data_IF_553329734130
#
_entry.id   IF_553329734130
#
_cell.length_a   1.000
_cell.length_b   1.000
_cell.length_c   1.000
_cell.angle_alpha   90.00
_cell.angle_beta   90.00
_cell.angle_gamma   90.00
#
_symmetry.space_group_name_H-M   'P 1'
#
loop_
_entity.id
_entity.type
_entity.pdbx_description
1 polymer ?
#
# COMPACT_ATOMS: atom_id res chain seq x y z
N UNK A 1 -21.10 9.66 1.96
CA UNK A 1 -21.18 8.21 2.65
C UNK A 1 -22.04 7.77 3.28
N UNK A 2 -23.05 6.83 3.02
CA UNK A 2 -24.05 6.69 3.60
C UNK A 2 -24.25 4.74 3.80
N UNK A 3 -24.79 4.82 5.12
CA UNK A 3 -24.98 2.92 5.77
C UNK A 3 -25.29 2.43 4.53
N UNK A 4 -26.10 2.57 3.25
CA UNK A 4 -26.34 1.71 2.65
C UNK A 4 -25.02 1.85 1.67
N UNK A 5 -23.99 2.61 1.45
CA UNK A 5 -23.34 2.53 0.22
C UNK A 5 -22.36 1.82 1.02
N UNK A 6 -21.90 1.71 2.71
CA UNK A 6 -21.16 1.47 3.17
C UNK A 6 -21.45 -0.61 2.95
N UNK A 7 -22.43 -1.03 3.45
CA UNK A 7 -23.48 -2.04 3.15
C UNK A 7 -23.07 -2.85 1.70
N UNK A 8 -23.12 -1.76 0.62
CA UNK A 8 -22.82 -2.28 -0.86
C UNK A 8 -21.93 -2.90 -1.08
N UNK A 9 -20.69 -1.81 -0.55
CA UNK A 9 -19.53 -1.58 -0.45
C UNK A 9 -18.38 -2.83 -0.14
N UNK A 10 -18.73 -3.15 1.21
CA UNK A 10 -18.47 -4.65 1.84
C UNK A 10 -19.36 -5.93 1.98
N UNK A 11 -20.66 -5.76 0.78
CA UNK A 11 -20.95 -6.63 0.34
C UNK A 11 -21.81 -7.41 1.81
N UNK A 12 -22.09 -6.67 2.73
CA UNK A 12 -22.37 -7.13 4.07
C UNK A 12 -24.15 -6.79 4.77
N UNK A 13 -24.92 -7.32 4.91
CA UNK A 13 -26.27 -6.49 5.26
C UNK A 13 -26.45 -5.52 6.06
N UNK A 14 -27.49 -4.58 5.32
CA UNK A 14 -27.71 -3.18 5.81
C UNK A 14 -27.94 -3.12 7.31
N UNK A 15 -28.83 -4.15 8.15
CA UNK A 15 -28.87 -4.15 9.32
C UNK A 15 -27.49 -4.23 10.15
N UNK A 16 -26.49 -5.29 9.66
CA UNK A 16 -25.10 -5.37 10.18
C UNK A 16 -24.47 -4.09 10.32
N UNK A 17 -24.76 -3.09 9.17
CA UNK A 17 -23.86 -1.75 8.94
C UNK A 17 -24.66 -0.93 10.08
N UNK A 18 -26.02 -0.87 10.07
CA UNK A 18 -26.53 0.07 11.01
C UNK A 18 -26.38 -0.35 12.36
N UNK A 19 -26.19 -1.70 12.85
CA UNK A 19 -25.65 -1.89 14.11
C UNK A 19 -24.21 -1.11 14.38
N UNK A 20 -23.34 -1.71 13.43
CA UNK A 20 -22.08 -1.12 13.40
C UNK A 20 -21.83 0.56 13.88
N UNK A 21 -22.30 0.97 12.64
CA UNK A 21 -22.60 2.35 12.79
C UNK A 21 -23.65 3.17 14.18
N UNK A 22 -24.48 2.26 14.46
CA UNK A 22 -25.18 2.70 15.86
C UNK A 22 -23.75 2.49 17.11
N UNK A 23 -23.14 1.90 17.43
CA UNK A 23 -21.78 1.05 18.38
C UNK A 23 -20.66 2.53 17.81
N UNK A 24 -20.55 3.24 16.80
CA UNK A 24 -19.36 3.70 16.45
C UNK A 24 -20.05 5.62 16.93
N UNK A 25 -20.75 6.00 16.94
CA UNK A 25 -21.53 6.82 16.94
C UNK A 25 -21.57 6.29 18.61
N UNK A 26 -22.48 5.93 19.35
CA UNK A 26 -22.39 6.10 20.82
C UNK A 26 -20.54 6.34 21.63
N UNK A 27 -19.68 5.21 20.79
CA UNK A 27 -18.57 5.37 21.40
C UNK A 27 -17.47 6.37 20.82
N UNK A 28 -18.25 7.61 19.87
CA UNK A 28 -17.88 9.01 19.48
C UNK A 28 -16.65 8.60 18.66
N UNK A 29 -16.89 7.73 17.90
CA UNK A 29 -15.81 7.32 16.91
C UNK A 29 -16.50 8.25 15.20
N UNK A 30 -17.75 8.13 15.45
CA UNK A 30 -18.54 8.81 13.93
C UNK A 30 -20.04 9.56 14.43
N UNK A 31 -20.37 10.67 13.71
CA UNK A 31 -21.41 11.12 13.46
C UNK A 31 -22.27 10.82 11.93
N UNK A 32 -23.62 10.60 11.79
CA UNK A 32 -23.98 11.35 10.94
C UNK A 32 -25.29 12.61 10.76
N UNK A 33 -25.50 12.84 9.95
CA UNK A 33 -25.93 14.31 9.37
C UNK A 33 -27.21 13.68 9.30
N UNK A 34 -27.84 14.90 8.66
CA UNK A 34 -29.49 15.01 8.83
C UNK A 34 -30.55 14.45 7.40
N UNK A 35 -29.18 14.04 6.35
CA UNK A 35 -29.06 13.63 5.23
C UNK A 35 -28.82 12.14 5.80
N UNK A 36 -28.34 12.05 6.61
CA UNK A 36 -27.85 10.23 7.30
C UNK A 36 -26.44 10.14 6.26
N UNK A 37 -25.56 11.08 6.10
CA UNK A 37 -24.20 10.87 5.63
C UNK A 37 -23.52 10.73 6.97
N UNK A 38 -22.77 9.85 6.54
CA UNK A 38 -21.27 9.57 7.83
C UNK A 38 -20.25 9.94 7.80
N UNK A 39 -19.74 10.71 9.01
CA UNK A 39 -18.55 11.53 9.00
C UNK A 39 -17.82 11.29 10.13
N UNK A 40 -16.29 10.77 10.38
CA UNK A 40 -15.68 10.26 11.43
C UNK A 40 -15.37 11.52 12.00
N UNK A 41 -15.23 11.74 13.12
CA UNK A 41 -14.64 12.21 14.41
C UNK A 41 -13.42 12.30 14.21
N UNK A 42 -12.87 13.70 15.17
CA UNK A 42 -11.45 13.79 15.27
C UNK A 42 -10.67 12.20 15.41
N UNK A 43 -10.84 11.62 16.41
CA UNK A 43 -10.92 10.06 17.51
C UNK A 43 -10.96 9.15 16.25
N UNK A 44 -12.30 9.52 15.45
CA UNK A 44 -12.24 7.99 14.55
C UNK A 44 -11.40 8.38 13.34
N UNK A 45 -11.37 9.70 13.34
CA UNK A 45 -10.21 9.45 11.63
C UNK A 45 -8.67 8.93 12.09
N UNK A 46 -8.62 9.21 13.67
CA UNK A 46 -6.77 8.82 14.06
C UNK A 46 -7.05 7.62 14.27
N UNK A 47 -7.99 6.73 14.81
CA UNK A 47 -8.14 5.34 14.85
C UNK A 47 -8.33 4.14 13.17
N UNK A 48 -8.95 5.41 12.71
CA UNK A 48 -9.63 4.68 10.97
C UNK A 48 -7.97 4.57 10.51
N UNK A 49 -7.07 5.88 10.41
CA UNK A 49 -5.68 5.94 9.64
C UNK A 49 -4.69 4.94 10.25
N UNK A 50 -4.50 4.76 11.35
CA UNK A 50 -3.80 4.23 12.24
C UNK A 50 -4.18 2.49 11.69
N UNK A 51 -5.54 2.04 11.35
CA UNK A 51 -6.13 0.48 11.00
C UNK A 51 -5.39 0.59 9.59
N UNK A 52 -5.77 2.09 8.71
CA UNK A 52 -5.41 1.63 7.56
C UNK A 52 -4.45 1.73 6.91
N UNK A 53 -3.38 2.15 7.50
CA UNK A 53 -1.73 1.69 7.77
C UNK A 53 -1.39 0.86 8.37
N UNK A 54 -1.89 -0.21 8.67
CA UNK A 54 -1.74 -1.33 9.19
C UNK A 54 -2.00 -2.42 7.64
N UNK A 55 -3.07 -2.46 7.74
CA UNK A 55 -3.58 -2.85 6.59
C UNK A 55 -3.03 -2.91 5.19
N UNK A 56 -2.30 -1.80 4.77
CA UNK A 56 -1.23 -1.21 3.96
C UNK A 56 -0.51 -2.31 4.02
N UNK A 57 0.50 -2.15 4.76
CA UNK A 57 1.49 -2.61 5.14
C UNK A 57 1.77 -4.02 4.92
N UNK A 58 0.41 -4.48 5.54
CA UNK A 58 0.79 -5.89 5.35
C UNK A 58 0.20 -6.58 4.01
N UNK A 59 -0.68 -5.96 3.65
CA UNK A 59 -1.26 -6.31 1.86
C UNK A 59 -0.24 -5.85 1.11
N UNK A 60 0.58 -5.29 1.47
CA UNK A 60 1.74 -4.91 0.67
C UNK A 60 2.98 -5.69 0.77
N UNK A 61 2.84 -6.68 1.62
CA UNK A 61 3.88 -7.28 2.47
C UNK A 61 4.03 -8.58 1.95
N UNK A 62 2.71 -9.23 1.98
CA UNK A 62 1.93 -9.95 1.50
C UNK A 62 2.15 -10.27 0.01
N UNK A 63 1.75 -9.59 -1.08
CA UNK A 63 1.98 -9.61 -2.36
C UNK A 63 3.16 -9.87 -2.70
N UNK A 64 4.19 -8.84 -1.91
CA UNK A 64 5.70 -9.19 -2.45
C UNK A 64 6.29 -10.19 -2.25
N UNK A 65 5.95 -10.82 -0.96
CA UNK A 65 6.17 -12.26 -0.96
C UNK A 65 5.38 -13.61 -1.76
N UNK A 66 4.75 -12.93 -2.45
CA UNK A 66 4.07 -13.93 -3.26
C UNK A 66 2.72 -14.21 -3.47
N UNK A 67 1.71 -13.53 -2.24
CA UNK A 67 0.58 -14.19 -1.71
C UNK A 67 -0.22 -13.38 -3.11
N UNK A 68 -1.15 -13.77 -3.72
CA UNK A 68 -2.35 -13.40 -3.97
C UNK A 68 -2.85 -11.88 -3.80
N UNK A 69 -3.59 -11.36 -3.97
CA UNK A 69 -3.40 -9.83 -3.52
C UNK A 69 -5.10 -9.96 -3.23
N UNK A 70 -5.98 -11.27 -3.50
CA UNK A 70 -7.18 -11.13 -2.82
C UNK A 70 -7.40 -11.90 -1.23
N UNK A 71 -6.19 -12.53 -1.28
CA UNK A 71 -5.88 -13.40 -0.12
C UNK A 71 -4.37 -12.81 0.56
N UNK A 72 -4.27 -11.70 0.53
CA UNK A 72 -3.58 -10.49 1.02
C UNK A 72 -4.10 -9.62 1.79
N UNK A 73 -5.05 -9.38 1.03
CA UNK A 73 -6.12 -8.41 1.26
C UNK A 73 -7.18 -8.86 3.02
N UNK A 74 -7.60 -10.16 2.95
CA UNK A 74 -7.73 -11.20 3.40
C UNK A 74 -7.83 -11.06 5.11
N UNK A 75 -6.05 -11.61 4.54
CA UNK A 75 -5.32 -11.88 5.34
C UNK A 75 -4.70 -10.65 6.77
N UNK A 76 -4.26 -9.94 5.93
CA UNK A 76 -3.74 -8.06 6.31
C UNK A 76 -5.41 -7.59 7.20
N UNK A 77 -6.71 -7.86 6.83
CA UNK A 77 -7.70 -7.36 7.62
C UNK A 77 -7.76 -8.19 9.12
N UNK A 78 -7.39 -9.50 9.07
CA UNK A 78 -7.51 -10.29 9.94
C UNK A 78 -5.87 -9.57 11.00
N UNK A 79 -4.93 -9.40 10.70
CA UNK A 79 -3.45 -9.26 11.41
C UNK A 79 -3.83 -7.86 11.83
N UNK A 80 -4.13 -6.84 10.75
CA UNK A 80 -4.06 -5.68 11.70
C UNK A 80 -5.08 -5.58 12.82
N UNK A 81 -5.80 -6.07 13.37
CA UNK A 81 -6.79 -5.89 14.73
C UNK A 81 -5.89 -6.80 15.78
N UNK A 82 -4.93 -8.10 15.51
CA UNK A 82 -4.15 -8.62 16.48
C UNK A 82 -2.65 -8.46 16.50
N UNK A 83 -2.06 -7.75 15.80
CA UNK A 83 -0.66 -7.54 16.28
C UNK A 83 -0.34 -6.45 17.10
N UNK A 84 0.26 -6.11 17.72
CA UNK A 84 0.34 -5.29 18.98
C UNK A 84 1.45 -3.71 17.93
N UNK A 85 1.33 -2.55 18.94
CA UNK A 85 1.57 -1.61 17.75
C UNK A 85 3.47 -1.82 18.26
N UNK A 86 4.10 -2.47 19.08
CA UNK A 86 5.26 -2.68 19.59
C UNK A 86 5.80 -3.41 17.56
N UNK A 87 5.27 -4.41 17.91
CA UNK A 87 5.52 -5.22 16.48
C UNK A 87 5.24 -4.61 15.38
N UNK A 88 4.15 -4.24 15.23
CA UNK A 88 4.28 -3.29 13.80
C UNK A 88 5.23 -2.57 13.93
N UNK A 89 5.33 -1.76 14.43
CA UNK A 89 6.24 -0.49 14.60
C UNK A 89 8.06 -1.17 14.61
N UNK A 90 8.53 -2.47 15.01
CA UNK A 90 9.62 -2.69 14.77
C UNK A 90 9.64 -3.46 13.11
N UNK A 91 8.63 -4.57 13.02
CA UNK A 91 8.12 -4.55 11.41
C UNK A 91 8.39 -3.53 10.08
N UNK A 92 8.02 -1.89 10.78
CA UNK A 92 7.92 -0.95 9.29
C UNK A 92 9.53 -0.64 9.76
N UNK A 93 10.11 -0.58 10.97
CA UNK A 93 11.79 0.04 10.72
C UNK A 93 12.51 -0.63 9.88
N UNK A 94 11.67 -2.50 9.91
CA UNK A 94 12.78 -3.28 9.21
C UNK A 94 12.32 -3.50 7.75
N UNK A 95 11.15 -2.89 7.53
CA UNK A 95 11.31 -3.13 5.67
C UNK A 95 11.80 -2.02 5.72
N UNK A 96 11.43 -0.40 5.95
CA UNK A 96 12.52 0.36 5.95
C UNK A 96 13.68 0.73 5.42
N UNK A 97 14.44 -0.11 6.33
CA UNK A 97 15.32 -0.72 6.32
C UNK A 97 15.98 -1.37 5.34
N UNK A 98 15.15 -2.22 4.96
CA UNK A 98 15.13 -3.17 3.82
C UNK A 98 15.74 -2.23 2.53
N UNK A 99 14.80 -1.29 2.57
CA UNK A 99 14.46 -0.67 1.43
C UNK A 99 15.67 0.05 1.16
N UNK A 100 15.98 0.99 1.90
CA UNK A 100 16.70 1.43 2.06
C UNK A 100 18.61 1.38 1.90
N UNK A 101 18.58 -0.23 1.95
CA UNK A 101 20.11 -0.72 1.36
C UNK A 101 19.39 -1.05 -0.12
N UNK A 102 18.32 -1.73 -0.40
CA UNK A 102 18.47 -1.84 -1.45
C UNK A 102 18.28 -0.85 -2.83
N UNK A 103 18.11 0.57 -2.64
CA UNK A 103 18.13 1.43 -3.29
C UNK A 103 19.50 2.24 -3.08
N UNK A 104 20.43 1.70 -2.01
CA UNK A 104 22.07 2.52 -2.05
C UNK A 104 22.61 1.26 -3.02
N UNK A 105 22.44 0.15 -3.05
CA UNK A 105 23.04 -1.39 -3.91
C UNK A 105 22.90 -0.76 -5.27
N UNK A 106 21.43 -0.35 -5.57
CA UNK A 106 21.00 0.06 -6.86
C UNK A 106 21.85 0.69 -7.30
N UNK A 107 21.61 2.40 -6.55
CA UNK A 107 22.58 3.23 -6.61
C UNK A 107 24.59 2.97 -7.11
N UNK A 108 24.88 2.08 -6.01
CA UNK A 108 26.22 1.95 -6.37
C UNK A 108 26.67 0.80 -7.77
N UNK A 109 25.40 -0.47 -7.47
CA UNK A 109 25.87 -0.96 -9.31
C UNK A 109 25.46 -0.22 -10.33
N UNK A 110 24.45 1.02 -10.56
CA UNK A 110 24.39 1.62 -11.40
C UNK A 110 25.52 2.69 -11.90
N UNK A 111 26.12 2.91 -10.80
CA UNK A 111 27.66 3.53 -11.08
C UNK A 111 28.40 2.42 -11.33
N UNK A 112 28.75 1.79 -10.97
CA UNK A 112 29.82 0.71 -11.60
C UNK A 112 29.57 0.50 -12.67
N UNK A 113 28.11 0.08 -13.47
CA UNK A 113 28.25 -0.56 -14.82
C UNK A 113 28.32 0.66 -15.65
N UNK A 114 27.73 1.81 -15.52
CA UNK A 114 28.65 3.08 -16.15
C UNK A 114 29.94 3.18 -16.55
N UNK A 115 30.90 2.83 -15.32
CA UNK A 115 32.29 3.08 -15.56
C UNK A 115 32.75 1.44 -16.23
N UNK A 116 31.78 0.88 -16.55
CA UNK A 116 32.31 -0.62 -17.18
C UNK A 116 31.99 -0.45 -18.57
N UNK A 117 31.40 0.88 -19.24
CA UNK A 117 31.42 0.73 -20.72
C UNK A 117 32.37 1.20 -21.08
N UNK A 118 33.11 0.76 -21.84
CA UNK A 118 34.37 1.12 -22.83
C UNK A 118 33.99 2.62 -23.80
N UNK A 119 34.97 3.83 -23.68
CA UNK A 119 34.57 4.83 -24.31
C UNK A 119 33.95 4.76 -25.57
N UNK A 120 32.97 5.30 -26.34
CA UNK A 120 32.19 5.13 -27.24
C UNK A 120 33.11 4.09 -28.21
N UNK A 121 32.66 3.20 -28.64
CA UNK A 121 33.22 2.93 -30.26
C UNK A 121 32.91 3.73 -31.46
N UNK A 122 33.58 4.51 -32.21
CA UNK A 122 33.29 5.47 -33.39
C UNK A 122 32.42 4.48 -33.78
N UNK A 123 31.26 5.13 -34.22
CA UNK A 123 29.85 4.18 -35.12
C UNK A 123 31.21 4.01 -36.36
N UNK A 124 31.44 2.91 -36.87
CA UNK A 124 31.72 2.55 -38.05
C UNK A 124 30.68 3.15 -39.01
N UNK A 125 30.63 4.44 -39.41
CA UNK A 125 29.35 4.50 -41.23
C UNK A 125 29.59 3.39 -41.97
N UNK A 126 28.73 3.10 -41.76
CA UNK A 126 28.34 1.74 -43.29
C UNK A 126 28.07 2.63 -44.27
N UNK A 127 28.81 3.24 -45.00
CA UNK A 127 28.79 4.02 -45.96
C UNK A 127 29.78 3.60 -47.62
N UNK A 128 29.66 2.34 -47.26
CA UNK A 128 30.63 1.62 -48.59
C UNK A 128 29.47 1.71 -49.35
N UNK A 129 29.20 2.28 -50.57
CA UNK A 129 28.73 2.28 -51.62
C UNK A 129 29.69 1.39 -52.55
N UNK A 130 29.04 -0.10 -52.86
CA UNK A 130 29.80 -0.64 -53.91
C UNK A 130 29.31 0.17 -55.21
N UNK A 131 29.80 0.52 -55.69
CA UNK A 131 29.28 1.26 -57.25
C UNK A 131 30.12 -0.11 -58.38
N UNK A 132 28.77 -0.69 -58.20
CA UNK A 132 29.21 -2.10 -59.13
C UNK A 132 29.00 -0.94 -60.52
N UNK A 133 30.30 -1.50 -61.30
CA UNK A 133 29.93 -1.00 -63.17
C UNK A 133 29.68 -2.29 -63.50
#
# INVERSE_FOLDING_TARGET
VRSVDVARHMEVSKPSVCNAVATLRDGGFLTMDEDHFLHLTDVGREVAEKIYERHCFFTEQLIAAGVDPRTAEADACRIEHIISDESFSRLKEAAAMKELVRRQIQTVFALLSKKAQPPNSPRLAAGAKIVTM
#
